data_IF_686826569845
#
_entry.id   IF_686826569845
#
_cell.length_a   1.000
_cell.length_b   1.000
_cell.length_c   1.000
_cell.angle_alpha   90.00
_cell.angle_beta   90.00
_cell.angle_gamma   90.00
#
_symmetry.space_group_name_H-M   'P 1'
#
loop_
_entity.id
_entity.type
_entity.pdbx_description
1 polymer ?
#
# COMPACT_ATOMS: atom_id res chain seq x y z
N UNK A 1 -6.54 -6.04 5.48
CA UNK A 1 -6.15 -6.31 3.56
C UNK A 1 -5.88 -7.41 4.00
N UNK A 2 -5.95 -8.36 3.46
CA UNK A 2 -5.42 -9.71 3.38
C UNK A 2 -4.10 -9.58 2.37
N UNK A 3 -3.23 -10.07 2.42
CA UNK A 3 -1.57 -10.13 1.80
C UNK A 3 -0.83 -11.44 1.53
N UNK A 4 -0.49 -11.32 0.46
CA UNK A 4 0.56 -12.67 0.28
C UNK A 4 1.57 -11.68 -0.18
N UNK A 5 3.06 -11.66 0.44
CA UNK A 5 4.56 -11.34 -0.12
C UNK A 5 5.88 -12.17 -0.13
N UNK A 6 6.24 -12.65 -1.12
CA UNK A 6 7.34 -13.28 -0.41
C UNK A 6 7.45 -14.28 0.11
N UNK A 7 6.49 -15.50 0.09
CA UNK A 7 6.27 -16.39 1.22
C UNK A 7 5.45 -16.00 2.31
N UNK A 8 5.63 -14.64 2.77
CA UNK A 8 4.91 -14.37 3.97
C UNK A 8 3.08 -13.61 3.88
N UNK A 9 2.60 -14.08 4.82
CA UNK A 9 1.05 -13.59 4.47
C UNK A 9 0.48 -13.38 5.98
N UNK A 10 -0.38 -12.14 5.81
CA UNK A 10 -1.13 -11.53 6.97
C UNK A 10 -2.10 -10.84 6.78
N UNK A 11 -2.65 -10.14 7.49
CA UNK A 11 -4.18 -9.07 7.50
C UNK A 11 -3.62 -8.18 8.20
N UNK A 12 -3.87 -7.08 7.64
CA UNK A 12 -3.03 -5.57 7.93
C UNK A 12 -4.34 -4.53 7.82
N UNK A 13 -4.39 -3.88 8.98
CA UNK A 13 -5.15 -2.87 9.20
C UNK A 13 -4.95 -1.72 7.57
N UNK A 14 -6.29 -1.52 7.17
CA UNK A 14 -5.94 -0.42 6.23
C UNK A 14 -7.64 0.67 6.18
N UNK A 15 -7.68 1.80 5.92
CA UNK A 15 -8.22 2.76 6.24
C UNK A 15 -7.55 3.44 4.59
N UNK A 16 -9.00 3.78 4.26
CA UNK A 16 -9.43 4.23 3.21
C UNK A 16 -9.21 5.99 3.76
N UNK A 17 -8.82 6.92 2.83
CA UNK A 17 -8.87 8.61 2.72
C UNK A 17 -9.52 8.75 1.58
N UNK A 18 -10.37 10.42 1.56
CA UNK A 18 -10.43 10.96 0.42
C UNK A 18 -9.89 11.15 -0.55
N UNK A 19 -8.69 10.70 -0.65
CA UNK A 19 -7.67 10.87 -1.93
C UNK A 19 -6.28 9.69 -1.41
N UNK A 20 -6.98 9.06 -1.11
CA UNK A 20 -6.10 7.43 -0.71
C UNK A 20 -6.28 6.46 0.10
N UNK A 21 -4.98 6.20 1.06
CA UNK A 21 -5.43 5.66 2.10
C UNK A 21 -4.08 5.42 3.40
N UNK A 22 -4.49 4.86 4.49
CA UNK A 22 -3.32 4.38 4.72
C UNK A 22 -3.48 2.85 5.44
N UNK A 23 -2.48 2.50 5.42
CA UNK A 23 -2.32 0.53 5.92
C UNK A 23 -1.08 0.57 6.76
N UNK A 24 -1.18 -0.07 7.65
CA UNK A 24 -0.32 -0.52 8.80
C UNK A 24 0.28 -2.21 9.22
N UNK A 25 1.63 -2.70 9.47
CA UNK A 25 2.10 -3.70 9.44
C UNK A 25 2.51 -3.51 11.00
N UNK A 26 1.77 -3.94 12.03
CA UNK A 26 2.23 -4.44 13.53
C UNK A 26 3.36 -5.43 13.53
N UNK A 27 4.77 -5.10 13.44
CA UNK A 27 5.93 -5.72 12.97
C UNK A 27 7.00 -5.91 14.82
N UNK A 28 6.24 -6.96 15.66
CA UNK A 28 6.71 -6.73 16.77
C UNK A 28 6.58 -5.08 18.19
N UNK A 29 8.21 -4.51 18.09
CA UNK A 29 7.63 -3.49 19.25
C UNK A 29 7.40 -2.16 17.83
N UNK A 30 7.71 -2.54 16.82
CA UNK A 30 7.51 -1.36 15.38
C UNK A 30 5.99 -1.52 15.04
N UNK A 31 5.64 -0.45 14.27
CA UNK A 31 4.70 -0.33 13.39
C UNK A 31 5.49 0.41 12.27
N UNK A 32 5.07 -0.42 11.06
CA UNK A 32 5.06 0.41 9.81
C UNK A 32 4.34 0.32 9.16
N UNK A 33 4.03 2.40 8.92
CA UNK A 33 2.46 2.68 8.65
C UNK A 33 2.83 3.25 7.20
N UNK A 34 2.20 2.86 6.04
CA UNK A 34 2.58 3.65 4.94
C UNK A 34 1.24 4.18 4.44
N UNK A 35 1.15 5.50 3.39
CA UNK A 35 0.40 6.45 3.80
C UNK A 35 -0.04 6.64 1.93
N UNK A 36 -0.29 6.54 1.13
CA UNK A 36 -0.64 7.02 0.23
C UNK A 36 -1.92 8.27 -0.57
N UNK A 37 -1.11 8.50 -0.96
CA UNK A 37 -2.21 9.76 -1.94
C UNK A 37 -1.88 9.74 -3.48
N UNK A 38 -3.70 9.43 -3.69
CA UNK A 38 -3.87 9.02 -5.12
C UNK A 38 -4.62 10.46 -5.58
N UNK A 39 -4.08 11.63 -6.43
CA UNK A 39 -4.76 12.92 -6.90
C UNK A 39 -3.97 12.95 -8.13
N UNK A 40 -4.73 13.43 -9.12
CA UNK A 40 -4.69 13.30 -10.43
C UNK A 40 -3.36 12.88 -11.22
N UNK A 41 -3.88 11.65 -10.87
CA UNK A 41 -3.23 10.84 -11.75
C UNK A 41 -2.40 9.98 -10.98
N UNK A 42 -1.56 10.37 -10.15
CA UNK A 42 -0.28 10.09 -9.18
C UNK A 42 -0.79 9.49 -8.09
N UNK A 43 -0.22 8.49 -7.60
CA UNK A 43 0.54 7.70 -6.53
C UNK A 43 1.81 8.21 -6.01
N UNK A 44 1.43 8.85 -5.05
CA UNK A 44 2.57 9.28 -4.48
C UNK A 44 2.57 8.50 -2.51
N UNK A 45 3.58 7.39 -2.34
CA UNK A 45 3.17 6.57 -1.43
C UNK A 45 4.63 6.55 -0.18
N UNK A 46 4.36 6.70 0.56
CA UNK A 46 5.42 6.84 1.67
C UNK A 46 5.40 5.66 3.10
N UNK A 47 6.17 5.05 3.51
CA UNK A 47 6.67 3.77 4.60
C UNK A 47 7.08 4.57 5.40
N UNK A 48 6.76 4.40 6.57
CA UNK A 48 7.65 5.12 7.46
C UNK A 48 7.97 4.21 9.17
N UNK A 49 8.83 3.94 9.26
CA UNK A 49 8.62 2.85 10.50
C UNK A 49 9.05 3.95 12.13
N UNK A 50 7.77 3.05 12.46
CA UNK A 50 7.57 4.06 13.77
C UNK A 50 7.99 3.08 15.10
N UNK A 51 8.59 3.82 16.10
CA UNK A 51 9.08 2.54 17.20
C UNK A 51 8.68 4.18 18.53
N UNK A 52 8.23 3.01 19.83
CA UNK A 52 8.16 4.12 20.59
C UNK A 52 9.38 4.84 21.52
N UNK A 53 8.67 6.25 21.45
CA UNK A 53 10.26 6.89 22.19
C UNK A 53 10.94 7.35 21.17
N UNK A 54 10.77 7.08 19.50
CA UNK A 54 11.63 7.23 18.62
C UNK A 54 11.14 8.14 17.47
N UNK A 55 11.45 9.09 16.64
CA UNK A 55 11.15 9.82 15.72
C UNK A 55 10.84 8.80 14.53
N UNK A 56 9.34 9.04 14.00
CA UNK A 56 9.50 7.84 12.22
C UNK A 56 10.72 7.89 11.55
N UNK A 57 11.02 6.84 11.25
CA UNK A 57 12.04 6.54 9.85
C UNK A 57 11.36 6.87 8.83
N UNK A 58 11.50 7.62 7.43
CA UNK A 58 10.98 6.63 6.35
C UNK A 58 12.07 5.82 6.06
N UNK A 59 11.34 5.02 5.37
CA UNK A 59 12.08 3.54 4.67
C UNK A 59 11.75 3.53 3.39
N UNK A 60 10.69 4.14 3.04
CA UNK A 60 9.77 3.98 1.47
C UNK A 60 9.23 4.94 0.98
N UNK A 61 9.65 5.38 -0.53
CA UNK A 61 8.65 6.08 -1.05
C UNK A 61 8.83 5.92 -2.11
N UNK A 62 7.85 5.95 -2.47
CA UNK A 62 7.50 5.67 -4.20
C UNK A 62 6.83 7.08 -4.86
N UNK A 63 6.95 7.03 -5.82
CA UNK A 63 5.90 8.22 -6.65
C UNK A 63 5.71 7.43 -8.42
N UNK A 64 4.31 7.06 -8.49
CA UNK A 64 3.86 6.51 -9.52
C UNK A 64 2.99 7.34 -10.38
N UNK A 65 3.06 7.50 -11.56
CA UNK A 65 2.10 8.37 -12.90
C UNK A 65 1.67 7.64 -13.24
N UNK A 66 0.16 7.76 -13.82
CA UNK A 66 -0.74 6.74 -14.27
C UNK A 66 -0.65 7.19 -15.81
N UNK A 67 -0.31 6.04 -16.39
CA UNK A 67 0.25 6.48 -18.20
C UNK A 67 -1.62 5.75 -18.68
N UNK A 68 -1.85 5.26 -18.87
CA UNK A 68 -3.89 4.98 -19.04
C UNK A 68 -4.39 4.06 -18.42
N UNK A 69 -5.63 3.80 -19.21
CA UNK A 69 -6.70 2.82 -18.48
C UNK A 69 -5.64 1.45 -19.13
N UNK A 70 -6.52 0.42 -18.41
CA UNK A 70 -6.01 -0.75 -19.22
C UNK A 70 -7.16 -2.00 -19.05
N UNK A 71 -7.81 -2.76 -20.21
CA UNK A 71 -8.41 -3.76 -19.87
C UNK A 71 -8.48 -5.07 -19.23
N UNK A 72 -7.14 -5.08 -18.77
CA UNK A 72 -6.82 -5.97 -17.48
C UNK A 72 -7.23 -5.47 -16.33
N UNK A 73 -8.32 -6.82 -15.55
CA UNK A 73 -7.32 -7.79 -15.74
C UNK A 73 -8.34 -8.64 -16.12
N UNK A 74 -9.91 -8.06 -17.41
CA UNK A 74 -11.09 -8.79 -18.17
C UNK A 74 -10.14 -9.29 -19.38
N UNK A 75 -8.92 -8.55 -19.72
CA UNK A 75 -8.30 -8.54 -21.14
C UNK A 75 -8.15 -10.43 -21.29
N UNK A 76 -8.28 -11.11 -22.11
CA UNK A 76 -8.15 -12.16 -22.34
C UNK A 76 -8.09 -13.00 -21.34
N UNK A 77 -9.19 -13.34 -20.17
CA UNK A 77 -9.62 -13.86 -19.18
C UNK A 77 -10.35 -15.00 -19.68
N UNK A 78 -9.88 -16.13 -19.14
CA UNK A 78 -10.65 -17.81 -19.29
C UNK A 78 -11.98 -17.59 -18.45
N UNK A 79 -13.14 -17.44 -18.76
CA UNK A 79 -14.06 -17.48 -17.85
C UNK A 79 -14.34 -18.82 -17.23
N UNK A 80 -15.10 -19.02 -16.16
CA UNK A 80 -14.92 -20.13 -15.44
C UNK A 80 -16.39 -21.28 -16.20
N UNK A 81 -16.01 -22.73 -16.76
CA UNK A 81 -17.19 -23.50 -16.82
C UNK A 81 -18.00 -23.76 -16.14
#
# INVERSE_FOLDING_TARGET
>A
MHSYAQGNVGDFAFKPTADGFVWEIHAGPFTIRYTAMIKDGTWHEVGDRIMPGKDPVRIFDMNLKRLGDTSWPAAGAVSPK
#
